data_IF_592549712272
#
_entry.id   IF_592549712272
#
_cell.length_a   1.000
_cell.length_b   1.000
_cell.length_c   1.000
_cell.angle_alpha   90.00
_cell.angle_beta   90.00
_cell.angle_gamma   90.00
#
_symmetry.space_group_name_H-M   'P 1'
#
loop_
_entity.id
_entity.type
_entity.pdbx_description
1 polymer ?
#
# COMPACT_ATOMS: atom_id res chain seq x y z
N UNK A 1 2.85 -8.36 19.64
CA UNK A 1 3.24 -8.69 18.07
C UNK A 1 2.58 -7.44 17.20
N UNK A 2 3.45 -6.85 16.80
CA UNK A 2 3.88 -5.71 16.12
C UNK A 2 2.61 -6.05 14.95
N UNK A 3 1.33 -5.18 14.63
CA UNK A 3 0.62 -5.07 13.45
C UNK A 3 0.43 -3.64 12.47
N UNK A 4 0.43 -3.77 11.55
CA UNK A 4 0.75 -2.34 10.74
C UNK A 4 -0.56 -2.41 10.19
N UNK A 5 -1.84 -1.67 10.12
CA UNK A 5 -2.79 -1.06 9.30
C UNK A 5 -2.50 -0.42 8.16
N UNK A 6 -2.75 -0.79 7.10
CA UNK A 6 -2.39 -0.52 5.75
C UNK A 6 -3.11 -0.30 4.82
N UNK A 7 -3.75 0.66 3.94
CA UNK A 7 -4.35 0.90 3.28
C UNK A 7 -4.06 1.76 2.16
N UNK A 8 -4.26 1.75 0.83
CA UNK A 8 -4.14 2.38 -0.41
C UNK A 8 -5.37 3.54 -1.27
N UNK A 9 -4.67 4.21 -1.63
CA UNK A 9 -5.42 4.68 -3.00
C UNK A 9 -4.85 4.56 -4.41
N UNK A 10 -5.57 4.63 -5.47
CA UNK A 10 -4.69 4.45 -6.91
C UNK A 10 -5.40 5.25 -7.85
N UNK A 11 -4.55 4.76 -9.02
CA UNK A 11 -5.38 5.90 -10.11
C UNK A 11 -6.74 4.79 -10.61
N UNK A 12 -6.55 3.78 -10.35
CA UNK A 12 -7.58 2.82 -11.15
C UNK A 12 -7.81 1.59 -10.69
N UNK A 13 -8.47 0.81 -10.93
CA UNK A 13 -8.65 -0.80 -10.73
C UNK A 13 -7.79 -2.04 -10.94
N UNK A 14 -6.89 -1.47 -11.80
CA UNK A 14 -6.11 -2.35 -12.22
C UNK A 14 -4.85 -2.57 -12.65
N UNK A 15 -4.15 -3.20 -11.57
CA UNK A 15 -2.18 -2.56 -11.84
C UNK A 15 -1.99 -3.01 -13.10
N UNK A 16 -2.21 -3.99 -13.97
CA UNK A 16 -1.85 -4.97 -15.25
C UNK A 16 -2.46 -3.71 -16.36
N UNK A 17 -2.69 -3.13 -16.15
CA UNK A 17 -3.52 -1.94 -17.28
C UNK A 17 -2.52 -0.50 -16.67
N UNK A 18 -2.18 -0.49 -16.35
CA UNK A 18 -0.70 -0.07 -15.94
C UNK A 18 -1.18 1.44 -14.85
N UNK A 19 -2.04 1.18 -13.81
CA UNK A 19 -2.57 1.79 -12.72
C UNK A 19 -1.36 1.54 -11.80
N UNK A 20 -1.61 3.22 -10.92
CA UNK A 20 -0.58 2.85 -9.72
C UNK A 20 -0.89 3.32 -8.83
N UNK A 21 -0.47 3.20 -7.58
CA UNK A 21 -0.73 3.75 -6.39
C UNK A 21 -0.66 5.20 -5.82
N UNK A 22 -1.32 6.25 -5.37
CA UNK A 22 -1.40 7.27 -5.50
C UNK A 22 -1.00 8.00 -3.40
N UNK A 23 -1.55 7.03 -2.98
CA UNK A 23 -1.40 7.30 -1.41
C UNK A 23 -1.16 5.62 -0.56
N UNK A 24 -0.66 5.99 -0.05
CA UNK A 24 -0.12 4.67 1.51
C UNK A 24 -0.42 5.32 2.62
N UNK A 25 -1.14 4.52 3.49
CA UNK A 25 -1.34 5.07 4.46
C UNK A 25 -1.25 3.56 5.72
N UNK A 26 -0.24 3.88 6.55
CA UNK A 26 0.08 2.76 7.37
C UNK A 26 0.16 3.31 8.71
N UNK A 27 -0.62 2.74 10.04
CA UNK A 27 -0.68 2.54 11.27
C UNK A 27 -0.09 1.65 12.30
N UNK A 28 0.75 1.66 13.14
CA UNK A 28 1.22 0.55 13.46
C UNK A 28 0.60 0.56 15.45
N UNK A 29 0.22 -1.31 15.25
CA UNK A 29 -0.64 -0.95 16.62
C UNK A 29 0.89 -2.44 17.14
N UNK A 30 0.90 -2.49 18.70
CA UNK A 30 1.73 -3.29 19.43
C UNK A 30 0.52 -3.85 20.41
N UNK A 31 0.41 -5.16 20.97
CA UNK A 31 -0.14 -5.12 21.28
C UNK A 31 -1.68 -4.74 21.64
N UNK A 32 -2.40 -4.87 21.29
CA UNK A 32 -3.66 -4.13 20.55
C UNK A 32 -3.98 -2.46 21.08
N UNK A 33 -2.73 -1.83 21.16
CA UNK A 33 -3.05 -0.49 21.47
C UNK A 33 -2.03 -0.03 19.99
N UNK A 34 -2.79 1.35 19.76
CA UNK A 34 -1.82 2.36 19.17
C UNK A 34 -0.73 2.73 19.60
N UNK A 35 0.26 2.62 18.60
CA UNK A 35 1.90 3.03 19.88
C UNK A 35 2.00 4.69 18.99
N UNK A 36 1.09 5.32 18.00
CA UNK A 36 1.23 6.84 17.18
C UNK A 36 3.33 6.48 16.28
N UNK A 37 3.34 5.79 16.29
CA UNK A 37 3.87 5.45 14.75
C UNK A 37 3.03 5.26 13.60
N UNK A 38 3.33 5.24 12.77
CA UNK A 38 2.73 5.74 11.32
C UNK A 38 3.62 6.15 9.77
N UNK A 39 3.16 5.41 9.28
CA UNK A 39 4.09 5.72 7.92
C UNK A 39 2.77 6.50 6.75
N UNK A 40 2.88 7.29 6.23
CA UNK A 40 1.94 8.32 5.37
C UNK A 40 2.68 8.91 4.08
N UNK A 41 1.89 8.44 2.88
CA UNK A 41 2.78 9.13 1.62
C UNK A 41 1.47 9.69 0.56
N UNK A 42 1.34 10.28 0.06
CA UNK A 42 1.27 10.56 -1.50
C UNK A 42 1.82 10.56 -2.69
N UNK A 43 1.71 9.87 -3.83
CA UNK A 43 2.69 9.58 -4.54
C UNK A 43 2.12 10.04 -5.89
N UNK A 44 3.40 10.74 -6.91
CA UNK A 44 3.17 10.97 -8.22
C UNK A 44 3.01 9.99 -9.41
N UNK A 45 1.97 9.50 -9.67
CA UNK A 45 1.24 8.51 -10.53
C UNK A 45 2.62 8.48 -12.01
N UNK A 46 2.72 9.81 -12.25
CA UNK A 46 3.19 9.41 -13.66
C UNK A 46 1.77 9.36 -14.93
N UNK A 47 0.81 9.43 -14.49
CA UNK A 47 -0.39 9.39 -15.72
C UNK A 47 -1.75 9.87 -14.97
N UNK A 48 -2.55 10.14 -15.35
CA UNK A 48 -3.96 10.30 -15.01
C UNK A 48 -4.68 9.60 -14.32
N UNK A 49 -5.34 9.83 -13.66
CA UNK A 49 -6.28 9.35 -13.08
C UNK A 49 -7.62 8.73 -13.44
N UNK A 50 -7.86 7.77 -13.52
CA UNK A 50 -9.48 7.38 -13.81
C UNK A 50 -10.56 8.02 -12.96
N UNK A 51 -11.81 8.71 -13.68
CA UNK A 51 -12.55 9.20 -13.24
C UNK A 51 -13.17 8.71 -11.79
N UNK A 52 -13.60 7.52 -11.78
CA UNK A 52 -14.45 6.34 -11.04
C UNK A 52 -13.25 6.69 -9.90
N UNK A 53 -12.05 6.63 -9.99
CA UNK A 53 -11.21 6.81 -8.55
C UNK A 53 -10.91 7.91 -8.01
N UNK A 54 -10.68 8.81 -8.77
CA UNK A 54 -10.91 10.46 -8.49
C UNK A 54 -12.24 10.83 -7.70
N UNK A 55 -13.46 10.32 -8.43
CA UNK A 55 -14.82 10.29 -7.17
C UNK A 55 -14.34 9.91 -6.19
N UNK A 56 -14.10 8.96 -6.15
CA UNK A 56 -14.04 8.07 -4.77
C UNK A 56 -12.69 8.75 -3.50
N UNK A 57 -11.43 9.50 -4.09
CA UNK A 57 -10.76 9.59 -2.90
C UNK A 57 -10.49 11.18 -3.14
N UNK A 58 -10.88 11.84 -3.96
CA UNK A 58 -10.49 13.22 -4.47
C UNK A 58 -8.93 13.70 -4.97
N UNK A 59 -8.28 12.96 -5.24
CA UNK A 59 -6.82 13.04 -5.41
C UNK A 59 -6.51 13.62 -6.70
N UNK A 60 -6.75 14.42 -6.95
CA UNK A 60 -6.48 15.27 -8.61
C UNK A 60 -4.82 15.18 -8.72
N UNK A 61 -4.56 14.96 -10.03
CA UNK A 61 -3.21 14.98 -10.76
C UNK A 61 -2.40 15.93 -10.90
N UNK A 62 -3.22 17.57 -10.12
CA UNK A 62 -2.50 18.43 -10.06
C UNK A 62 -2.18 18.46 -8.45
N UNK A 63 -3.01 17.86 -7.78
CA UNK A 63 -2.24 17.71 -6.19
C UNK A 63 -1.06 16.77 -6.34
N UNK A 64 -1.08 16.15 -6.80
CA UNK A 64 -0.28 14.73 -6.89
C UNK A 64 1.24 15.39 -7.39
N UNK A 65 1.16 16.18 -8.25
CA UNK A 65 2.51 16.46 -9.27
C UNK A 65 3.68 16.71 -8.75
N UNK A 66 3.34 17.35 -7.40
CA UNK A 66 4.67 17.77 -6.74
C UNK A 66 5.58 16.89 -5.99
N UNK A 67 4.61 15.37 -5.60
CA UNK A 67 4.92 14.55 -4.65
C UNK A 67 5.80 13.25 -5.27
N UNK A 68 6.63 12.90 -4.64
CA UNK A 68 7.51 11.74 -5.20
C UNK A 68 6.64 10.78 -5.70
N UNK A 69 7.89 9.92 -6.21
CA UNK A 69 7.43 8.68 -6.85
C UNK A 69 7.74 7.07 -6.14
N UNK A 70 7.31 6.27 -6.30
CA UNK A 70 7.30 5.49 -4.84
C UNK A 70 8.58 4.80 -5.09
N UNK A 71 9.15 4.47 -6.16
CA UNK A 71 10.80 4.52 -6.16
C UNK A 71 11.59 5.30 -5.20
N UNK A 72 11.54 6.57 -4.84
CA UNK A 72 11.62 6.97 -3.95
C UNK A 72 11.52 7.09 -2.48
N UNK A 73 10.28 6.79 -2.13
CA UNK A 73 10.01 5.96 -0.77
C UNK A 73 10.05 4.70 -0.20
N UNK A 74 10.52 3.81 -1.43
CA UNK A 74 10.19 2.57 -1.28
C UNK A 74 10.92 1.63 -0.07
N UNK A 75 12.30 2.52 -0.07
CA UNK A 75 12.98 2.00 1.22
C UNK A 75 12.53 2.18 2.16
N UNK A 76 11.82 3.66 3.22
CA UNK A 76 11.55 3.67 4.21
C UNK A 76 9.80 2.78 4.29
N UNK A 77 9.44 2.62 3.14
CA UNK A 77 8.10 2.04 3.35
C UNK A 77 8.09 0.17 3.63
N UNK A 78 9.64 -0.18 3.04
CA UNK A 78 9.82 -1.50 3.37
C UNK A 78 10.39 -2.11 4.32
N UNK A 79 11.15 -0.47 4.97
CA UNK A 79 11.55 -0.65 6.49
C UNK A 79 10.36 -0.71 7.81
N UNK A 80 9.50 -0.06 7.56
CA UNK A 80 8.24 0.43 8.25
C UNK A 80 7.44 -1.07 8.56
N UNK A 81 7.19 -1.34 7.62
CA UNK A 81 6.45 -2.62 7.36
C UNK A 81 7.28 -4.14 7.97
N UNK A 82 8.61 -4.00 7.66
CA UNK A 82 9.17 -5.05 7.88
C UNK A 82 8.95 -5.68 9.18
N UNK A 83 8.75 -7.17 9.21
CA UNK A 83 8.18 -8.11 10.43
C UNK A 83 7.01 -7.69 11.30
N UNK A 84 6.25 -7.08 10.40
CA UNK A 84 5.06 -6.80 11.04
C UNK A 84 3.77 -7.74 10.72
N UNK A 85 2.80 -8.26 10.87
CA UNK A 85 1.49 -8.43 10.83
C UNK A 85 0.66 -7.36 9.92
N UNK A 86 0.37 -7.51 8.87
CA UNK A 86 0.17 -6.63 7.44
C UNK A 86 -2.04 -7.06 7.83
N UNK A 87 -2.79 -5.76 8.12
CA UNK A 87 -3.78 -6.06 8.40
C UNK A 87 -4.17 -4.91 7.21
N UNK A 88 -5.34 -5.32 6.10
CA UNK A 88 -5.51 -4.75 5.14
C UNK A 88 -7.03 -5.31 4.84
N UNK A 89 -7.75 -4.58 4.26
CA UNK A 89 -8.74 -4.88 3.99
C UNK A 89 -9.13 -4.88 2.40
N UNK A 90 -9.93 -6.05 1.83
CA UNK A 90 -9.29 -6.64 0.66
C UNK A 90 -8.06 -6.84 0.08
N UNK A 91 -7.03 -7.53 1.09
CA UNK A 91 -5.53 -7.24 1.05
C UNK A 91 -5.09 -7.82 -0.55
N UNK A 92 -5.51 -8.64 -1.27
CA UNK A 92 -5.37 -8.87 -2.72
C UNK A 92 -5.25 -7.64 -3.57
N UNK A 93 -6.27 -6.61 -3.10
CA UNK A 93 -5.88 -5.46 -4.72
C UNK A 93 -4.52 -4.36 -3.83
N UNK A 94 -4.49 -4.39 -2.71
CA UNK A 94 -3.31 -3.45 -2.42
C UNK A 94 -2.19 -3.63 -2.22
N UNK A 95 -2.14 -5.56 -1.91
CA UNK A 95 -0.91 -6.48 -1.96
C UNK A 95 -0.79 -6.50 -3.89
N UNK A 96 -1.22 -6.67 -4.51
CA UNK A 96 -1.22 -6.18 -6.05
C UNK A 96 -0.74 -5.36 -6.73
N UNK A 97 -1.31 -4.32 -6.22
CA UNK A 97 -1.01 -3.26 -6.23
C UNK A 97 0.79 -2.57 -6.14
N UNK A 98 0.94 -2.72 -4.68
CA UNK A 98 2.54 -3.03 -4.28
C UNK A 98 3.30 -3.72 -4.60
N UNK A 99 2.65 -5.14 -4.87
CA UNK A 99 3.82 -6.03 -5.84
C UNK A 99 3.83 -5.67 -7.44
N UNK A 100 3.28 -5.08 -8.17
CA UNK A 100 3.19 -4.09 -9.21
C UNK A 100 4.24 -3.05 -9.28
N UNK A 101 4.07 -2.29 -8.05
CA UNK A 101 5.31 -1.15 -7.70
C UNK A 101 6.53 -1.38 -7.52
N UNK A 102 6.59 -2.66 -6.98
CA UNK A 102 7.87 -3.03 -6.05
C UNK A 102 8.76 -3.82 -7.46
N UNK A 103 7.55 -4.39 -8.83
CA UNK A 103 8.44 -5.01 -9.59
C UNK A 103 8.95 -4.05 -10.37
N UNK A 104 8.10 -2.64 -10.82
CA UNK A 104 9.01 -1.30 -11.85
C UNK A 104 10.13 -0.85 -11.01
N UNK A 105 10.00 -0.66 -10.38
CA UNK A 105 10.98 -0.61 -9.52
C UNK A 105 12.49 -1.31 -9.60
N UNK A 106 12.47 -2.13 -10.10
CA UNK A 106 13.60 -3.28 -10.89
C UNK A 106 14.37 -4.26 -9.65
N UNK A 107 13.23 -3.88 -8.04
CA UNK A 107 14.14 -4.18 -7.05
C UNK A 107 13.69 -6.11 -6.54
N UNK A 108 14.93 -6.12 -6.97
CA UNK A 108 14.83 -8.27 -7.25
C UNK A 108 13.64 -8.95 -6.23
N UNK A 109 12.57 -8.93 -6.63
CA UNK A 109 11.51 -10.12 -5.98
C UNK A 109 11.14 -9.47 -4.87
N UNK A 110 11.65 -8.62 -4.46
CA UNK A 110 10.56 -7.83 -3.08
C UNK A 110 9.12 -8.19 -3.09
N UNK A 111 8.73 -8.68 -3.56
CA UNK A 111 6.59 -8.61 -3.95
C UNK A 111 6.30 -8.78 -2.02
N UNK A 112 5.76 -8.04 -2.28
CA UNK A 112 4.80 -7.83 -0.81
C UNK A 112 4.47 -9.44 -0.51
N UNK A 113 4.01 -10.03 -1.54
CA UNK A 113 3.52 -11.22 -1.57
C UNK A 113 4.45 -12.75 -1.04
N UNK A 114 6.17 -12.00 -0.78
CA UNK A 114 6.75 -12.70 -0.77
C UNK A 114 7.36 -12.99 0.86
N UNK A 115 7.02 -12.12 1.49
CA UNK A 115 7.02 -11.31 2.63
C UNK A 115 5.99 -11.60 3.64
N UNK A 116 4.55 -11.71 3.07
CA UNK A 116 3.30 -11.27 3.59
C UNK A 116 2.75 -12.96 3.08
N UNK A 117 1.82 -14.08 4.00
CA UNK A 117 1.24 -14.63 4.30
C UNK A 117 -0.32 -13.77 4.62
N UNK A 118 -1.01 -13.95 3.43
CA UNK A 118 -2.41 -13.37 3.51
C UNK A 118 -3.18 -15.01 4.35
N UNK A 119 -4.02 -13.69 5.51
CA UNK A 119 -4.81 -14.54 6.60
C UNK A 119 -6.18 -14.16 6.27
N UNK A 120 -7.37 -14.71 5.85
CA UNK A 120 -8.62 -14.04 5.76
C UNK A 120 -9.19 -14.31 7.44
N UNK A 121 -9.79 -13.07 7.70
CA UNK A 121 -10.73 -13.20 9.17
C UNK A 121 -11.88 -12.99 8.49
N UNK A 122 -12.93 -13.97 8.68
CA UNK A 122 -14.11 -13.84 8.14
C UNK A 122 -15.23 -12.96 9.02
N UNK A 123 -14.71 -12.62 10.33
CA UNK A 123 -15.02 -11.61 11.53
C UNK A 123 -15.08 -10.34 11.24
N UNK A 124 -14.15 -9.82 11.17
CA UNK A 124 -13.71 -9.08 10.54
C UNK A 124 -13.79 -8.11 9.18
N UNK A 125 -13.49 -8.68 8.14
CA UNK A 125 -13.89 -8.51 6.72
C UNK A 125 -12.63 -8.36 6.59
N UNK A 126 -11.95 -8.18 7.18
CA UNK A 126 -10.28 -8.00 7.18
C UNK A 126 -9.11 -9.39 6.56
N UNK A 127 -8.62 -8.86 6.03
CA UNK A 127 -7.16 -10.10 5.30
C UNK A 127 -6.08 -9.36 5.97
N UNK A 128 -6.02 -10.58 6.70
CA UNK A 128 -4.45 -10.54 7.89
C UNK A 128 -3.09 -10.89 7.08
N UNK A 129 -1.89 -10.17 6.70
CA UNK A 129 -1.10 -10.39 5.49
C UNK A 129 0.31 -10.42 6.77
N UNK A 130 0.80 -11.64 6.76
CA UNK A 130 2.08 -11.89 7.69
C UNK A 130 3.49 -11.31 7.03
N UNK A 131 4.07 -10.25 7.16
CA UNK A 131 4.90 -9.70 7.00
C UNK A 131 6.27 -10.67 7.78
N UNK A 132 7.34 -11.58 6.98
CA UNK A 132 8.39 -12.29 7.09
C UNK A 132 10.04 -11.83 7.25
#
# INVERSE_FOLDING_TARGET
>A
MRQVVLDTETTGLDPAQGHRVIEIGCVEIDNRKLTGRHFHCYLNPDRDIDAGALEVHGLSSQFLADKPRFHQIESEFLEFVDGAELVIHNAPFDIGFLDHELSATKTDALKMTSFCRAQFDPETRYQMAHCV
#
